data_IF_574810169233
#
_entry.id   IF_574810169233
#
_cell.length_a   1.000
_cell.length_b   1.000
_cell.length_c   1.000
_cell.angle_alpha   90.00
_cell.angle_beta   90.00
_cell.angle_gamma   90.00
#
_symmetry.space_group_name_H-M   'P 1'
#
loop_
_entity.id
_entity.type
_entity.pdbx_description
1 polymer ?
#
# COMPACT_ATOMS: atom_id res chain seq x y z
N UNK A 1 24.11 -4.28 -24.55
CA UNK A 1 23.05 -4.56 -24.76
C UNK A 1 23.07 -5.94 -25.21
N UNK A 2 21.56 -6.72 -24.99
CA UNK A 2 21.26 -8.09 -24.88
C UNK A 2 20.71 -8.28 -26.38
N UNK A 3 20.74 -8.96 -27.33
CA UNK A 3 20.38 -9.68 -28.21
C UNK A 3 19.25 -10.49 -27.93
N UNK A 4 17.99 -10.22 -28.51
CA UNK A 4 16.62 -11.50 -28.73
C UNK A 4 16.36 -11.94 -29.56
N UNK A 5 16.89 -13.00 -29.84
CA UNK A 5 16.87 -13.97 -30.66
C UNK A 5 15.33 -14.63 -30.87
N UNK A 6 15.08 -14.93 -31.99
CA UNK A 6 13.49 -15.59 -32.51
C UNK A 6 13.98 -16.88 -31.50
N UNK A 7 12.81 -17.68 -30.92
CA UNK A 7 12.49 -18.90 -30.36
C UNK A 7 11.27 -19.27 -30.30
N UNK A 8 11.11 -20.47 -31.00
CA UNK A 8 9.94 -21.16 -30.77
C UNK A 8 9.46 -21.63 -29.23
N UNK A 9 8.43 -21.07 -28.82
CA UNK A 9 8.23 -20.96 -27.50
C UNK A 9 7.41 -22.54 -27.76
N UNK A 10 7.84 -23.33 -26.97
CA UNK A 10 6.51 -24.28 -26.49
C UNK A 10 5.54 -23.91 -25.11
N UNK A 11 5.20 -24.62 -24.81
CA UNK A 11 4.54 -24.31 -23.46
C UNK A 11 4.66 -23.86 -22.04
N UNK A 12 5.18 -22.88 -21.89
CA UNK A 12 5.61 -22.56 -20.58
C UNK A 12 4.71 -22.01 -19.42
N UNK A 13 4.59 -22.26 -18.29
CA UNK A 13 4.04 -21.78 -17.18
C UNK A 13 5.02 -20.78 -16.36
N UNK A 14 4.68 -19.81 -16.53
CA UNK A 14 4.95 -18.43 -15.45
C UNK A 14 4.31 -17.70 -14.58
N UNK A 15 4.68 -18.36 -13.04
CA UNK A 15 4.37 -17.58 -12.11
C UNK A 15 4.80 -15.61 -12.24
N UNK A 16 4.06 -15.14 -11.83
CA UNK A 16 3.93 -13.97 -11.85
C UNK A 16 3.75 -13.23 -9.91
N UNK A 17 4.25 -12.19 -9.73
CA UNK A 17 4.82 -11.60 -8.63
C UNK A 17 2.89 -11.14 -8.38
N UNK A 18 2.50 -11.00 -7.04
CA UNK A 18 1.14 -9.95 -6.90
C UNK A 18 1.35 -8.48 -7.52
N UNK A 19 -0.15 -7.77 -7.47
CA UNK A 19 -0.29 -6.57 -8.31
C UNK A 19 0.25 -5.44 -7.35
N UNK A 20 1.33 -4.36 -7.40
CA UNK A 20 0.98 -3.18 -6.78
C UNK A 20 -0.01 -2.33 -6.64
N UNK A 21 -0.49 -2.09 -7.78
CA UNK A 21 -1.44 -1.40 -7.80
C UNK A 21 -3.23 -1.92 -6.43
N UNK A 22 -3.36 -3.56 -7.25
CA UNK A 22 -4.17 -4.27 -5.87
C UNK A 22 -3.52 -4.22 -4.82
N UNK A 23 -2.54 -4.52 -4.84
CA UNK A 23 -2.15 -4.79 -2.97
C UNK A 23 -2.42 -3.45 -2.49
N UNK A 24 -2.05 -2.37 -2.89
CA UNK A 24 -2.56 -0.91 -1.78
C UNK A 24 -4.41 -0.67 -1.72
N UNK A 25 -4.89 -1.09 -3.00
CA UNK A 25 -6.57 -0.52 -3.10
C UNK A 25 -7.08 -2.10 -2.15
N UNK A 26 -6.38 -2.80 -2.07
CA UNK A 26 -6.79 -3.94 -1.08
C UNK A 26 -6.60 -3.84 0.22
N UNK A 27 -5.37 -3.05 0.60
CA UNK A 27 -5.47 -2.69 2.24
C UNK A 27 -5.96 -1.87 2.29
N UNK A 28 -6.41 -0.68 1.92
CA UNK A 28 -6.97 0.61 2.25
C UNK A 28 -8.24 0.27 2.44
N UNK A 29 -9.24 -0.79 1.18
CA UNK A 29 -10.39 -1.27 1.22
C UNK A 29 -10.90 -1.92 2.13
N UNK A 30 -10.17 -2.93 2.75
CA UNK A 30 -9.80 -4.19 4.18
C UNK A 30 -9.50 -3.07 5.35
N UNK A 31 -8.66 -2.13 5.31
CA UNK A 31 -8.44 -1.26 6.48
C UNK A 31 -10.52 -0.67 7.08
N UNK A 32 -10.74 -0.17 5.90
CA UNK A 32 -12.18 1.00 6.33
C UNK A 32 -13.13 -0.15 5.96
N UNK A 33 -12.98 -1.08 6.05
CA UNK A 33 -14.06 -2.42 6.03
C UNK A 33 -14.27 -2.37 7.49
N UNK A 34 -15.91 -3.14 7.97
CA UNK A 34 -16.01 -3.28 9.57
C UNK A 34 -15.14 -5.12 9.76
N UNK A 35 -15.16 -5.88 8.49
CA UNK A 35 -14.27 -7.03 9.35
C UNK A 35 -12.88 -7.28 8.71
N UNK A 36 -12.49 -8.65 9.07
CA UNK A 36 -11.22 -8.95 8.99
C UNK A 36 -11.22 -9.55 7.41
N UNK A 37 -10.33 -8.98 6.60
CA UNK A 37 -10.03 -9.50 5.55
C UNK A 37 -8.12 -10.43 4.77
N UNK A 38 -8.42 -11.01 4.39
CA UNK A 38 -6.42 -12.13 4.00
C UNK A 38 -6.46 -11.49 2.63
N UNK A 39 -5.84 -10.89 2.63
CA UNK A 39 -5.35 -10.58 1.32
C UNK A 39 -4.14 -11.48 0.55
N UNK A 40 -4.70 -12.16 -0.28
CA UNK A 40 -3.32 -13.49 -0.77
C UNK A 40 -2.59 -12.75 -1.75
N UNK A 41 -1.24 -13.29 -1.91
CA UNK A 41 -0.67 -13.15 -3.28
C UNK A 41 -0.26 -11.46 -3.27
N UNK A 42 -0.22 -11.34 -1.93
CA UNK A 42 0.14 -9.51 -1.86
C UNK A 42 1.88 -9.20 -2.48
N UNK A 43 1.50 -7.87 -2.86
CA UNK A 43 3.24 -7.65 -4.04
C UNK A 43 3.54 -7.03 -2.30
N UNK A 44 5.06 -7.37 -1.77
CA UNK A 44 5.91 -6.99 -0.70
C UNK A 44 6.41 -6.57 -1.38
N UNK A 45 6.49 -5.27 -1.56
CA UNK A 45 7.78 -4.31 -1.90
C UNK A 45 7.62 -3.11 -1.06
N UNK A 46 8.93 -2.19 -1.07
CA UNK A 46 9.02 -1.00 -0.58
C UNK A 46 7.82 0.13 -0.24
N UNK A 47 7.24 0.35 -1.76
CA UNK A 47 6.10 1.02 -1.53
C UNK A 47 4.76 0.63 -0.65
N UNK A 48 4.30 -0.93 -0.86
CA UNK A 48 3.32 -1.37 -0.04
C UNK A 48 3.32 -1.37 1.12
N UNK A 49 4.97 -1.82 1.62
CA UNK A 49 5.64 -1.74 3.08
C UNK A 49 4.84 -0.03 3.56
N UNK A 50 5.32 0.96 3.16
CA UNK A 50 4.36 2.04 2.99
C UNK A 50 3.49 2.38 3.62
N UNK A 51 2.32 1.52 2.67
CA UNK A 51 0.95 1.83 3.19
C UNK A 51 0.80 0.86 4.16
N UNK A 52 1.25 -0.64 4.47
CA UNK A 52 1.18 -1.02 5.70
C UNK A 52 1.23 -0.16 6.89
N UNK A 53 2.41 0.45 6.66
CA UNK A 53 3.30 1.33 8.34
C UNK A 53 2.17 2.58 8.30
N UNK A 54 1.72 3.13 7.33
CA UNK A 54 0.66 4.24 7.28
C UNK A 54 -0.14 3.54 8.03
N UNK A 55 -0.91 2.94 7.66
CA UNK A 55 -2.32 2.39 8.25
C UNK A 55 -2.30 1.84 9.58
N UNK A 56 -1.56 0.91 9.80
CA UNK A 56 -0.96 0.75 11.31
C UNK A 56 -0.81 1.93 12.17
N UNK A 57 -0.04 2.78 11.52
CA UNK A 57 -0.38 4.68 12.24
C UNK A 57 -1.26 4.66 12.84
N UNK A 58 -2.11 4.77 11.55
CA UNK A 58 -3.90 5.31 11.56
C UNK A 58 -4.12 4.31 12.30
N UNK A 59 -4.11 3.62 13.54
CA UNK A 59 -4.21 2.15 14.20
C UNK A 59 -5.06 1.09 13.60
N UNK A 60 -4.72 1.36 12.50
CA UNK A 60 -5.32 -0.14 11.67
C UNK A 60 -4.20 -2.00 12.40
N UNK A 61 -4.92 -2.54 12.49
CA UNK A 61 -3.84 -3.75 12.92
C UNK A 61 -3.85 -4.63 11.63
N UNK A 62 -2.61 -4.78 11.31
CA UNK A 62 -1.91 -5.58 9.84
C UNK A 62 -1.60 -6.89 10.43
N UNK A 63 -1.50 -8.22 9.92
CA UNK A 63 0.04 -8.91 9.88
C UNK A 63 -0.07 -9.66 8.31
N UNK A 64 1.68 -9.25 8.67
CA UNK A 64 2.14 -9.87 7.34
C UNK A 64 2.92 -10.99 7.45
N UNK A 65 2.56 -12.29 6.50
CA UNK A 65 2.98 -13.50 6.76
C UNK A 65 3.33 -13.95 4.86
N UNK A 66 5.01 -14.31 5.07
CA UNK A 66 5.16 -14.08 3.58
C UNK A 66 4.69 -13.44 2.86
N UNK A 67 3.63 -13.19 1.62
CA UNK A 67 2.75 -12.40 0.57
C UNK A 67 1.29 -12.68 0.88
N UNK A 68 1.13 -13.13 2.13
CA UNK A 68 -0.10 -12.95 2.86
C UNK A 68 -0.15 -11.93 3.97
N UNK A 69 -1.17 -10.75 3.90
CA UNK A 69 -1.48 -9.81 4.80
C UNK A 69 -3.02 -10.21 5.17
N UNK A 70 -2.95 -10.19 6.41
CA UNK A 70 -3.91 -10.16 7.36
C UNK A 70 -4.33 -8.97 7.90
N UNK A 71 -5.71 -8.11 7.56
CA UNK A 71 -6.17 -6.78 7.87
C UNK A 71 -7.31 -6.52 8.61
N UNK A 72 -7.49 -5.94 10.02
CA UNK A 72 -8.22 -5.88 10.90
C UNK A 72 -8.98 -4.78 10.58
N UNK A 73 -10.50 -4.82 9.68
CA UNK A 73 -10.94 -3.59 9.88
C UNK A 73 -11.12 -2.61 10.56
N UNK A 74 -11.29 -1.48 10.34
CA UNK A 74 -12.45 -0.62 11.54
C UNK A 74 -13.12 0.36 11.39
N UNK A 75 -14.22 -0.03 10.31
CA UNK A 75 -15.02 0.51 9.98
C UNK A 75 -15.04 2.36 9.80
N UNK A 76 -13.85 2.36 8.93
CA UNK A 76 -13.59 4.07 8.40
C UNK A 76 -13.15 4.92 9.75
N UNK A 77 -12.79 4.08 11.38
CA UNK A 77 -12.16 4.97 12.52
C UNK A 77 -11.07 4.85 12.60
N UNK A 78 -10.33 5.45 12.04
CA UNK A 78 -9.06 5.93 11.98
C UNK A 78 -8.25 7.12 12.75
N UNK A 79 -7.38 6.57 13.47
CA UNK A 79 -7.22 7.34 14.56
C UNK A 79 -5.26 8.44 14.15
N UNK A 80 -5.98 9.24 14.60
CA UNK A 80 -5.38 10.15 14.67
C UNK A 80 -3.69 9.74 15.05
N UNK A 81 -2.70 10.31 14.42
CA UNK A 81 -1.33 9.92 14.23
C UNK A 81 -0.72 11.26 14.63
N UNK A 82 0.33 11.58 15.83
CA UNK A 82 0.95 13.06 16.12
C UNK A 82 1.93 12.96 15.41
N UNK A 83 2.39 11.72 15.17
CA UNK A 83 3.87 11.57 14.29
C UNK A 83 3.55 11.17 13.10
N UNK A 84 4.28 12.35 12.08
CA UNK A 84 4.52 12.51 10.67
C UNK A 84 4.49 11.13 9.96
N UNK A 85 3.60 10.53 8.96
CA UNK A 85 3.44 9.27 8.26
C UNK A 85 4.45 9.80 6.93
N UNK A 86 5.45 8.48 7.39
CA UNK A 86 6.68 8.82 6.19
C UNK A 86 6.24 7.84 4.91
N UNK A 87 6.21 8.58 3.65
CA UNK A 87 5.83 7.68 2.80
C UNK A 87 6.33 7.38 1.69
N UNK A 88 8.22 7.40 1.80
CA UNK A 88 9.07 7.56 1.28
C UNK A 88 9.12 8.29 -0.32
N UNK A 89 9.27 7.52 -1.38
CA UNK A 89 9.48 8.21 -2.91
C UNK A 89 8.07 7.42 -3.23
N UNK A 90 6.83 6.73 -2.49
CA UNK A 90 5.84 6.36 -3.66
C UNK A 90 4.45 7.36 -3.24
N UNK A 91 5.06 7.80 -4.61
CA UNK A 91 3.51 8.76 -5.21
C UNK A 91 2.18 7.94 -5.06
N UNK A 92 1.69 6.59 -4.97
CA UNK A 92 0.48 5.82 -5.19
C UNK A 92 0.20 5.78 -3.33
N UNK A 93 1.45 5.29 -2.63
CA UNK A 93 0.85 5.59 -0.99
C UNK A 93 0.04 7.04 -0.81
N UNK A 94 0.98 8.15 -1.37
CA UNK A 94 0.89 9.83 -0.61
C UNK A 94 -0.84 10.45 -1.16
N UNK A 95 -1.21 9.84 -2.54
CA UNK A 95 -2.37 10.14 -3.05
C UNK A 95 -3.76 9.63 -2.83
N UNK A 96 -3.37 8.16 -2.32
CA UNK A 96 -4.46 6.83 -1.56
C UNK A 96 -4.76 7.66 -0.50
N UNK A 97 -3.29 7.44 0.51
CA UNK A 97 -3.79 7.95 2.09
C UNK A 97 -4.04 9.18 2.15
N UNK A 98 -3.77 10.37 1.21
CA UNK A 98 -4.54 11.08 1.37
C UNK A 98 -6.10 11.34 1.67
N UNK A 99 -6.37 10.54 0.69
CA UNK A 99 -7.59 10.20 0.58
C UNK A 99 -8.49 9.83 1.58
N UNK A 100 -7.65 8.91 2.35
CA UNK A 100 -8.02 8.07 3.65
C UNK A 100 -7.94 8.96 4.83
N UNK A 101 -6.85 9.67 4.71
CA UNK A 101 -6.35 10.75 5.72
C UNK A 101 -7.54 11.69 6.01
N UNK A 102 -8.38 12.11 4.80
CA UNK A 102 -9.47 12.92 4.77
C UNK A 102 -10.89 12.62 5.50
N UNK A 103 -10.92 11.12 5.57
CA UNK A 103 -12.16 10.34 6.28
C UNK A 103 -12.04 10.51 7.80
N UNK A 104 -10.59 10.25 7.97
CA UNK A 104 -10.38 10.26 9.34
C UNK A 104 -10.74 11.90 10.26
N UNK A 105 -10.80 11.66 12.06
CA UNK A 105 -11.18 13.25 12.46
C UNK A 105 -9.92 13.60 13.03
N UNK A 106 -9.51 14.41 12.93
CA UNK A 106 -8.05 15.18 13.34
C UNK A 106 -7.28 15.54 12.12
N UNK A 107 -5.96 16.08 12.30
CA UNK A 107 -4.57 16.17 11.14
C UNK A 107 -3.63 15.40 11.16
N UNK A 108 -3.79 14.80 10.21
CA UNK A 108 -2.46 13.67 9.37
C UNK A 108 -1.65 14.71 8.71
N UNK A 109 -0.13 14.05 9.20
CA UNK A 109 0.93 14.86 8.36
C UNK A 109 1.29 13.59 7.60
N UNK A 110 1.71 13.52 6.57
CA UNK A 110 1.70 12.74 5.13
C UNK A 110 2.99 13.41 4.61
N UNK A 111 4.20 12.65 4.52
CA UNK A 111 5.77 13.31 4.13
C UNK A 111 6.33 12.16 3.55
N UNK A 112 7.63 12.16 2.76
CA UNK A 112 8.14 11.60 2.20
C UNK A 112 9.97 12.36 1.83
N UNK A 113 10.58 11.41 0.98
CA UNK A 113 11.52 11.87 0.35
C UNK A 113 11.64 13.86 -0.14
N UNK A 114 12.78 14.15 -0.67
CA UNK A 114 12.75 15.47 -1.02
C UNK A 114 12.07 15.69 -2.28
N UNK A 115 12.46 14.36 -3.30
CA UNK A 115 11.56 14.27 -4.37
C UNK A 115 9.91 14.68 -4.63
N UNK A 116 9.79 13.65 -3.29
CA UNK A 116 8.46 13.57 -3.05
C UNK A 116 7.53 14.52 -2.56
N UNK A 117 8.37 15.91 -2.03
CA UNK A 117 7.51 16.84 -1.19
C UNK A 117 7.75 17.79 -2.71
N UNK A 118 8.43 17.68 -3.90
CA UNK A 118 8.75 18.79 -5.14
C UNK A 118 7.94 18.19 -6.45
N UNK A 119 6.39 17.10 -5.91
CA UNK A 119 6.14 16.55 -6.83
C UNK A 119 4.43 17.59 -6.67
N UNK A 120 4.33 17.80 -7.72
CA UNK A 120 2.71 18.71 -7.92
C UNK A 120 1.46 17.20 -7.38
N UNK A 121 1.37 17.33 -6.14
CA UNK A 121 -0.50 15.93 -5.40
C UNK A 121 -0.97 17.36 -5.73
N UNK A 122 -2.22 17.61 -6.70
CA UNK A 122 -3.73 17.91 -7.43
C UNK A 122 -4.52 17.28 -6.68
#
# INVERSE_FOLDING_TARGET
>A
MKEIKTQKIADCQVSVPGSKSYTHRMLIAAALSDGNCTIKNALISEDTQFTVEALKQMGVRIEVRSDDMRVYGRSGRLSVCPAPIYLGNSGTSMRLLTGVAALGKGTYTLTGTDRMQMRPIK
#
